data_IF_282652280635
#
_entry.id   IF_282652280635
#
_cell.length_a   1.000
_cell.length_b   1.000
_cell.length_c   1.000
_cell.angle_alpha   90.00
_cell.angle_beta   90.00
_cell.angle_gamma   90.00
#
_symmetry.space_group_name_H-M   'P 1'
#
loop_
_entity.id
_entity.type
_entity.pdbx_description
1 polymer ?
#
# COMPACT_ATOMS: atom_id res chain seq x y z
N UNK A 1 75.88 4.77 66.45
CA UNK A 1 76.86 4.76 66.41
C UNK A 1 77.50 4.78 64.90
N UNK A 2 78.12 5.78 64.67
CA UNK A 2 79.62 5.23 62.95
C UNK A 2 79.55 4.59 62.49
N UNK A 3 79.54 4.39 60.79
CA UNK A 3 80.18 5.26 60.02
C UNK A 3 80.05 4.95 58.96
N UNK A 4 79.61 6.11 57.87
CA UNK A 4 79.81 6.66 56.77
C UNK A 4 81.22 5.60 55.89
N UNK A 5 80.65 5.06 55.07
CA UNK A 5 81.63 5.07 53.55
C UNK A 5 80.88 5.34 52.67
N UNK A 6 81.35 6.75 52.28
CA UNK A 6 80.71 6.91 50.68
C UNK A 6 81.65 6.40 49.30
N UNK A 7 80.89 5.93 48.34
CA UNK A 7 81.84 5.96 46.99
C UNK A 7 81.10 6.19 46.13
N UNK A 8 81.80 7.41 45.04
CA UNK A 8 81.06 7.60 43.64
C UNK A 8 81.91 6.48 42.66
N UNK A 9 80.45 6.50 41.89
CA UNK A 9 80.76 6.17 40.42
C UNK A 9 79.49 6.90 39.24
N UNK A 10 80.01 7.11 38.27
CA UNK A 10 79.44 8.92 37.86
C UNK A 10 78.51 7.99 36.36
N UNK A 11 77.32 9.26 36.61
CA UNK A 11 76.04 9.09 36.01
C UNK A 11 76.33 9.10 34.31
N UNK A 12 76.19 7.83 33.56
CA UNK A 12 76.24 8.20 32.35
C UNK A 12 74.68 7.96 31.71
N UNK A 13 74.39 9.54 30.98
CA UNK A 13 73.01 9.50 30.47
C UNK A 13 73.19 9.26 29.18
N UNK A 14 72.02 8.03 28.84
CA UNK A 14 72.11 7.90 27.45
C UNK A 14 70.39 7.88 27.28
N UNK A 15 70.20 9.26 26.36
CA UNK A 15 68.80 9.44 26.17
C UNK A 15 68.41 8.50 24.59
N UNK A 16 67.15 7.68 24.97
CA UNK A 16 66.69 6.81 24.41
C UNK A 16 65.84 7.73 23.24
N UNK A 17 65.46 7.86 22.71
CA UNK A 17 64.15 8.69 21.66
C UNK A 17 63.30 7.70 21.63
N UNK A 18 62.10 8.08 22.44
CA UNK A 18 60.67 7.21 21.66
C UNK A 18 60.09 7.74 20.63
N UNK A 19 60.66 7.28 18.93
CA UNK A 19 59.51 7.31 18.35
C UNK A 19 58.51 6.93 18.26
N UNK A 20 57.40 7.48 18.43
CA UNK A 20 55.95 7.13 18.86
C UNK A 20 55.84 6.88 16.93
N UNK A 21 55.28 5.80 16.09
CA UNK A 21 54.81 5.32 14.96
C UNK A 21 53.27 5.81 15.54
N UNK A 22 52.68 7.14 14.81
CA UNK A 22 51.26 7.08 14.56
C UNK A 22 50.98 5.99 13.42
N UNK A 23 50.31 5.27 13.38
CA UNK A 23 49.94 4.28 12.67
C UNK A 23 48.30 4.84 11.95
N UNK A 24 48.02 6.42 11.55
CA UNK A 24 47.18 6.85 10.50
C UNK A 24 46.92 5.14 10.27
N UNK A 25 45.76 4.72 10.87
CA UNK A 25 44.23 4.25 10.38
C UNK A 25 43.64 4.58 9.30
N UNK A 26 43.93 4.79 7.89
CA UNK A 26 43.08 5.42 6.88
C UNK A 26 41.86 4.52 7.10
N UNK A 27 40.48 5.29 7.70
CA UNK A 27 39.22 4.29 7.77
C UNK A 27 39.01 4.57 6.09
N UNK A 28 39.70 3.60 5.08
CA UNK A 28 38.89 3.78 3.90
C UNK A 28 37.67 3.72 3.91
N UNK A 29 36.54 4.87 4.02
CA UNK A 29 35.32 4.75 3.97
C UNK A 29 34.87 4.59 2.25
N UNK A 30 34.62 3.24 2.96
CA UNK A 30 33.59 2.69 1.20
C UNK A 30 33.14 3.82 0.58
N UNK A 31 33.64 4.27 -0.38
CA UNK A 31 32.93 5.39 -1.06
C UNK A 31 31.73 4.87 -1.25
N UNK A 32 30.57 5.84 -0.68
CA UNK A 32 29.17 5.21 -0.59
C UNK A 32 28.73 5.59 -2.08
N UNK A 33 28.70 4.42 -2.48
CA UNK A 33 27.75 4.66 -4.08
C UNK A 33 26.49 5.25 -3.88
N UNK A 34 26.41 6.30 -5.24
CA UNK A 34 25.94 7.11 -4.63
C UNK A 34 24.30 6.47 -6.21
N UNK A 35 23.33 6.13 -4.72
CA UNK A 35 22.10 6.01 -5.55
C UNK A 35 20.74 7.10 -6.22
N UNK A 36 20.51 7.53 -7.10
CA UNK A 36 20.04 8.61 -7.78
C UNK A 36 18.21 8.66 -7.16
N UNK A 37 17.67 7.48 -6.74
CA UNK A 37 16.32 7.55 -5.28
C UNK A 37 16.74 7.72 -4.48
N UNK A 38 17.71 7.39 -3.89
CA UNK A 38 17.89 7.44 -2.26
C UNK A 38 18.24 8.24 -2.09
N UNK A 39 19.25 8.53 -2.51
CA UNK A 39 20.30 10.08 -2.18
C UNK A 39 20.19 11.57 -3.12
N UNK A 40 20.17 11.16 -4.32
CA UNK A 40 19.78 12.30 -5.19
C UNK A 40 18.64 12.77 -5.50
N UNK A 41 18.08 12.58 -5.61
CA UNK A 41 16.07 12.62 -6.03
C UNK A 41 15.52 13.29 -4.76
N UNK A 42 15.61 12.70 -3.56
CA UNK A 42 15.12 13.55 -2.24
C UNK A 42 15.88 14.87 -2.22
N UNK A 43 17.20 15.29 -2.54
CA UNK A 43 17.79 16.44 -2.34
C UNK A 43 16.60 17.40 -3.93
N UNK A 44 16.87 17.05 -4.96
CA UNK A 44 16.19 17.56 -5.96
C UNK A 44 14.51 17.97 -5.73
N UNK A 45 13.90 17.05 -5.12
CA UNK A 45 12.03 16.98 -4.57
C UNK A 45 12.56 17.93 -3.97
N UNK A 46 13.04 18.15 -2.59
CA UNK A 46 12.77 19.31 -1.87
C UNK A 46 13.40 20.45 -2.36
N UNK A 47 14.23 20.31 -2.78
CA UNK A 47 15.16 21.49 -3.07
C UNK A 47 14.82 22.50 -4.30
N UNK A 48 14.62 21.66 -5.83
CA UNK A 48 14.60 22.32 -6.71
C UNK A 48 13.05 22.13 -7.37
N UNK A 49 12.32 21.04 -7.17
CA UNK A 49 11.16 20.26 -7.93
C UNK A 49 9.94 21.82 -8.10
N UNK A 50 9.87 22.39 -7.00
CA UNK A 50 8.66 23.60 -6.76
C UNK A 50 9.48 24.74 -7.94
N UNK A 51 10.51 25.01 -8.30
CA UNK A 51 10.24 26.06 -9.85
C UNK A 51 11.01 25.22 -10.95
N UNK A 52 11.22 23.93 -10.64
CA UNK A 52 11.83 23.03 -12.06
C UNK A 52 11.91 21.92 -12.26
N UNK A 53 10.38 21.88 -11.80
CA UNK A 53 9.66 20.46 -11.82
C UNK A 53 8.06 20.09 -13.04
N UNK A 54 7.85 19.94 -12.48
CA UNK A 54 6.26 18.93 -13.57
C UNK A 54 5.39 20.41 -13.52
N UNK A 55 5.07 21.10 -12.36
CA UNK A 55 4.47 22.46 -12.67
C UNK A 55 4.82 23.45 -13.56
N UNK A 56 3.90 23.18 -14.89
CA UNK A 56 3.58 24.38 -15.75
C UNK A 56 3.76 25.97 -15.24
N UNK A 57 2.80 26.55 -14.48
CA UNK A 57 2.64 27.81 -13.99
C UNK A 57 3.72 27.97 -12.81
N UNK A 58 4.64 27.41 -12.30
CA UNK A 58 5.65 27.91 -11.30
C UNK A 58 6.98 27.79 -12.19
N UNK A 59 6.97 26.67 -13.45
CA UNK A 59 8.25 26.52 -13.77
C UNK A 59 8.78 27.73 -14.36
N UNK A 60 10.33 27.74 -13.70
CA UNK A 60 11.00 29.15 -14.17
C UNK A 60 11.95 28.40 -15.04
N UNK A 61 12.19 29.21 -16.55
CA UNK A 61 13.19 29.01 -17.42
C UNK A 61 12.50 27.89 -17.87
N UNK A 62 11.74 27.02 -17.98
CA UNK A 62 11.10 26.26 -19.01
C UNK A 62 11.97 25.03 -18.10
N UNK A 63 12.94 24.98 -17.29
CA UNK A 63 13.81 23.92 -17.00
C UNK A 63 13.01 22.39 -16.15
N UNK A 64 13.30 21.33 -16.55
CA UNK A 64 12.72 20.04 -16.04
C UNK A 64 14.05 19.43 -15.57
N UNK A 65 14.26 19.27 -13.84
CA UNK A 65 15.24 18.38 -13.36
C UNK A 65 14.79 17.11 -12.84
N UNK A 66 13.08 16.88 -12.96
CA UNK A 66 12.61 15.61 -12.69
C UNK A 66 12.51 14.85 -13.44
N UNK A 67 13.06 15.39 -14.81
CA UNK A 67 13.26 14.51 -15.95
C UNK A 67 14.31 14.58 -16.85
N UNK A 68 15.17 13.26 -16.89
CA UNK A 68 16.56 12.37 -17.52
C UNK A 68 16.81 13.58 -18.67
N UNK A 69 15.80 13.35 -19.84
CA UNK A 69 16.21 14.22 -20.55
C UNK A 69 16.73 15.59 -20.83
N UNK A 70 15.38 16.29 -20.14
CA UNK A 70 15.80 17.83 -19.97
C UNK A 70 17.03 18.20 -18.79
N UNK A 71 16.59 16.90 -17.76
CA UNK A 71 18.45 17.54 -16.89
C UNK A 71 19.64 17.28 -17.11
N UNK A 72 19.59 16.23 -18.36
CA UNK A 72 20.95 16.00 -19.35
C UNK A 72 20.88 17.12 -20.75
N UNK A 73 19.88 17.83 -20.78
CA UNK A 73 20.12 18.63 -22.10
C UNK A 73 20.74 19.51 -22.09
N UNK A 74 21.27 19.90 -23.13
CA UNK A 74 22.25 21.15 -23.59
C UNK A 74 21.19 22.42 -24.13
N UNK A 75 21.21 23.48 -23.49
CA UNK A 75 19.91 24.43 -23.46
C UNK A 75 21.01 25.80 -23.57
N UNK A 76 20.80 26.79 -24.96
CA UNK A 76 21.45 27.87 -25.39
C UNK A 76 23.36 27.52 -25.40
N UNK A 77 23.67 26.49 -25.52
CA UNK A 77 25.24 26.00 -25.44
C UNK A 77 25.36 25.45 -23.76
N UNK A 78 24.43 25.66 -22.67
CA UNK A 78 24.66 25.63 -21.33
C UNK A 78 24.31 24.03 -21.09
N UNK A 79 25.27 23.05 -20.66
CA UNK A 79 24.85 21.90 -20.35
C UNK A 79 24.52 21.44 -18.63
N UNK A 80 23.35 21.56 -18.32
CA UNK A 80 23.22 21.31 -17.04
C UNK A 80 23.23 20.28 -15.93
N UNK A 81 23.49 18.80 -16.51
CA UNK A 81 24.52 18.27 -15.85
C UNK A 81 25.25 17.39 -16.66
N UNK A 82 26.63 17.46 -17.11
CA UNK A 82 27.80 16.63 -17.96
C UNK A 82 27.85 15.77 -17.01
N UNK A 83 27.32 14.44 -17.20
CA UNK A 83 28.13 13.38 -17.16
C UNK A 83 29.33 12.92 -16.62
N UNK A 84 29.98 12.57 -15.76
CA UNK A 84 31.33 12.26 -15.16
C UNK A 84 32.43 14.18 -15.52
N UNK A 85 31.97 14.61 -15.29
CA UNK A 85 32.48 16.41 -15.35
C UNK A 85 31.45 17.26 -14.61
N UNK A 86 31.52 17.30 -12.98
CA UNK A 86 30.84 18.24 -12.12
C UNK A 86 31.41 19.42 -12.53
N UNK A 87 32.51 19.72 -12.92
CA UNK A 87 33.07 21.39 -13.38
C UNK A 87 32.51 21.68 -14.59
N UNK A 88 31.85 21.20 -15.41
CA UNK A 88 31.20 21.02 -16.73
C UNK A 88 29.63 21.25 -16.30
N UNK A 89 29.37 21.34 -15.23
CA UNK A 89 28.04 21.24 -14.65
C UNK A 89 27.15 22.45 -14.15
N UNK A 90 26.12 23.14 -14.90
CA UNK A 90 25.95 24.29 -14.73
C UNK A 90 25.46 24.08 -12.80
N UNK A 91 24.55 22.62 -12.82
CA UNK A 91 23.72 22.54 -11.52
C UNK A 91 24.58 22.84 -10.78
N UNK A 92 25.81 22.12 -10.86
CA UNK A 92 27.09 22.60 -9.43
C UNK A 92 27.54 23.78 -9.41
N UNK A 93 27.37 24.85 -10.66
CA UNK A 93 28.28 25.94 -10.91
C UNK A 93 26.76 26.72 -9.77
N UNK A 94 25.43 26.57 -10.34
CA UNK A 94 24.85 27.27 -9.60
C UNK A 94 24.26 27.22 -8.11
N UNK A 95 24.40 25.81 -7.51
CA UNK A 95 24.50 25.58 -6.44
C UNK A 95 25.50 26.17 -5.23
N UNK A 96 26.85 26.37 -6.00
CA UNK A 96 28.45 27.05 -5.02
C UNK A 96 28.26 27.93 -5.32
N UNK A 97 27.40 29.14 -6.25
CA UNK A 97 27.66 30.41 -6.02
C UNK A 97 27.37 31.10 -5.15
N UNK A 98 28.13 32.19 -4.81
CA UNK A 98 28.32 33.43 -3.99
C UNK A 98 26.97 34.79 -4.75
N UNK A 99 26.87 34.37 -5.96
CA UNK A 99 26.64 35.90 -6.59
C UNK A 99 24.59 35.38 -6.03
N UNK A 100 23.95 36.41 -5.16
CA UNK A 100 22.48 35.84 -5.15
C UNK A 100 21.90 36.06 -6.36
N UNK A 101 21.92 36.68 -7.00
CA UNK A 101 21.64 36.48 -8.63
C UNK A 101 21.25 34.91 -9.59
N UNK A 102 22.13 34.33 -8.92
CA UNK A 102 23.09 33.13 -9.57
C UNK A 102 22.50 31.52 -8.70
N UNK A 103 22.89 32.08 -7.55
CA UNK A 103 22.51 31.03 -6.77
C UNK A 103 21.47 29.97 -6.45
N UNK A 104 21.53 28.68 -6.59
CA UNK A 104 20.30 28.24 -6.35
C UNK A 104 20.09 26.88 -4.64
N UNK A 105 18.93 26.79 -4.47
CA UNK A 105 18.32 27.32 -4.28
C UNK A 105 18.02 28.96 -4.30
N UNK A 106 17.31 29.88 -4.66
CA UNK A 106 17.53 31.60 -4.16
C UNK A 106 17.13 31.54 -2.09
N UNK A 107 17.64 32.37 -1.86
CA UNK A 107 17.76 32.83 -0.45
C UNK A 107 15.53 32.91 -0.38
N UNK A 108 15.20 33.62 -0.89
CA UNK A 108 13.77 33.63 -0.83
C UNK A 108 13.02 32.12 -0.79
N UNK A 109 13.64 31.23 -1.59
CA UNK A 109 12.94 29.96 -1.40
C UNK A 109 13.32 29.05 0.08
N UNK A 110 14.14 29.66 1.22
CA UNK A 110 14.33 29.51 2.62
C UNK A 110 14.64 27.67 2.31
N UNK A 111 15.23 27.37 0.93
CA UNK A 111 15.59 25.97 0.93
C UNK A 111 17.33 25.69 1.02
N UNK A 112 17.82 26.54 1.72
CA UNK A 112 19.53 25.91 1.59
C UNK A 112 19.89 24.46 1.57
N UNK A 113 20.98 24.26 0.29
CA UNK A 113 21.85 23.20 0.68
C UNK A 113 22.53 23.47 1.66
N UNK A 114 22.39 21.99 2.30
CA UNK A 114 23.58 21.50 3.12
C UNK A 114 24.81 21.37 2.18
N UNK A 115 26.27 21.35 2.93
CA UNK A 115 27.11 20.91 1.74
C UNK A 115 27.11 19.08 1.65
N UNK A 116 26.84 18.71 2.71
CA UNK A 116 26.23 17.04 2.42
C UNK A 116 25.57 17.28 1.12
N UNK A 117 24.47 17.91 1.34
CA UNK A 117 23.87 17.49 -0.24
C UNK A 117 24.43 18.43 -1.55
N UNK A 118 24.94 19.29 -1.62
CA UNK A 118 26.16 19.56 -2.30
C UNK A 118 27.14 18.80 -2.64
N UNK A 119 27.84 18.09 -2.01
CA UNK A 119 28.63 17.07 -2.36
C UNK A 119 28.17 15.39 -2.38
N UNK A 120 27.00 15.23 -2.20
CA UNK A 120 26.02 14.31 -3.10
C UNK A 120 25.91 14.53 -4.73
N UNK A 121 25.14 15.54 -4.68
CA UNK A 121 25.19 15.93 -6.37
C UNK A 121 26.60 16.15 -7.08
N UNK A 122 27.60 16.13 -6.54
CA UNK A 122 28.37 16.84 -7.58
C UNK A 122 29.26 15.19 -7.44
N UNK A 123 29.57 13.84 -6.63
CA UNK A 123 29.70 12.71 -6.91
C UNK A 123 28.58 12.47 -7.83
N UNK A 124 27.38 12.47 -7.59
CA UNK A 124 26.77 11.86 -8.18
C UNK A 124 26.67 11.86 -9.71
N UNK A 125 27.32 13.08 -10.01
CA UNK A 125 27.59 13.73 -10.89
C UNK A 125 28.62 13.06 -12.06
N UNK A 126 29.97 13.29 -10.79
CA UNK A 126 31.26 12.45 -11.54
C UNK A 126 31.14 10.95 -11.50
N UNK A 127 30.34 10.47 -10.88
CA UNK A 127 30.21 8.95 -10.36
C UNK A 127 29.19 8.65 -12.39
N UNK A 128 28.86 9.64 -13.33
CA UNK A 128 28.01 9.52 -14.64
C UNK A 128 26.96 9.99 -14.53
N UNK A 129 26.49 10.68 -13.33
CA UNK A 129 24.96 11.34 -13.20
C UNK A 129 23.93 10.19 -14.05
N UNK A 130 23.92 8.78 -12.96
CA UNK A 130 22.96 7.65 -13.49
C UNK A 130 21.62 8.06 -13.04
N UNK A 131 20.41 7.78 -13.66
CA UNK A 131 19.25 8.67 -13.46
C UNK A 131 18.31 7.11 -13.37
N UNK A 132 17.14 7.52 -12.64
CA UNK A 132 16.44 6.30 -12.21
C UNK A 132 15.22 6.83 -12.12
N UNK A 133 13.86 6.24 -12.91
CA UNK A 133 12.77 6.30 -12.50
C UNK A 133 12.00 6.68 -10.94
N UNK A 134 10.82 7.03 -10.38
CA UNK A 134 10.72 6.87 -9.02
C UNK A 134 10.66 5.35 -8.62
N UNK A 135 11.03 5.06 -7.47
CA UNK A 135 11.18 3.44 -7.08
C UNK A 135 9.35 2.75 -6.88
N UNK A 136 8.50 3.05 -7.08
CA UNK A 136 7.66 2.70 -7.52
C UNK A 136 6.86 2.73 -8.58
N UNK A 137 7.72 3.16 -9.93
CA UNK A 137 7.52 2.56 -11.33
C UNK A 137 8.33 1.88 -11.73
N UNK A 138 9.47 1.18 -10.54
CA UNK A 138 10.94 0.10 -11.38
C UNK A 138 9.88 -0.70 -10.35
N UNK A 139 10.35 -1.97 -11.38
CA UNK A 139 9.69 -3.16 -10.94
C UNK A 139 10.81 -3.89 -10.02
N UNK A 140 9.98 -4.17 -8.81
CA UNK A 140 10.69 -4.74 -7.53
C UNK A 140 12.17 -5.94 -7.90
N UNK A 141 12.76 -6.12 -8.28
CA UNK A 141 13.89 -7.09 -8.16
C UNK A 141 14.74 -7.65 -6.79
N UNK A 142 14.63 -8.68 -6.58
CA UNK A 142 15.17 -9.77 -5.46
C UNK A 142 16.53 -9.36 -5.18
N UNK A 143 16.88 -8.41 -4.09
CA UNK A 143 17.89 -8.42 -3.25
C UNK A 143 19.12 -9.50 -2.58
N UNK A 144 20.20 -9.80 -2.59
CA UNK A 144 20.81 -10.97 -1.80
C UNK A 144 20.51 -10.38 0.08
N UNK A 145 20.16 -11.21 1.01
CA UNK A 145 19.41 -11.00 2.07
C UNK A 145 21.30 -10.70 2.50
N UNK A 146 21.72 -9.22 3.33
CA UNK A 146 23.03 -8.87 3.86
C UNK A 146 23.48 -10.10 4.77
N UNK A 147 24.32 -10.13 4.54
CA UNK A 147 25.51 -10.75 5.68
C UNK A 147 25.17 -9.93 6.69
N UNK A 148 24.73 -9.82 8.38
CA UNK A 148 24.65 -9.67 9.46
C UNK A 148 25.77 -10.41 9.55
N UNK A 149 26.12 -9.95 11.12
CA UNK A 149 27.61 -10.65 11.92
C UNK A 149 26.41 -12.18 12.69
N UNK A 150 27.18 -12.86 12.35
CA UNK A 150 26.49 -14.12 13.43
C UNK A 150 25.86 -13.96 14.71
N UNK A 151 24.27 -13.50 14.58
CA UNK A 151 23.97 -13.29 15.79
C UNK A 151 22.49 -14.18 15.95
N UNK A 152 22.02 -14.54 16.97
CA UNK A 152 20.82 -15.55 16.90
C UNK A 152 19.32 -14.59 17.31
N UNK A 153 19.57 -13.39 17.16
CA UNK A 153 18.22 -12.17 16.87
C UNK A 153 18.04 -12.42 15.48
N UNK A 154 18.12 -12.43 14.32
CA UNK A 154 17.75 -12.66 12.81
C UNK A 154 16.60 -13.60 12.96
N UNK A 155 15.33 -13.88 13.07
CA UNK A 155 14.05 -15.05 13.23
C UNK A 155 14.24 -15.06 11.48
N UNK A 156 13.95 -14.45 10.73
CA UNK A 156 13.72 -14.81 9.35
C UNK A 156 14.65 -13.34 8.56
N UNK A 157 14.57 -13.73 7.06
CA UNK A 157 15.20 -12.83 5.96
C UNK A 157 15.05 -11.15 6.22
N UNK A 158 13.89 -11.12 6.57
CA UNK A 158 13.51 -9.37 6.65
C UNK A 158 14.49 -8.83 8.05
N UNK A 159 14.15 -9.60 8.98
CA UNK A 159 15.35 -9.26 10.54
C UNK A 159 16.42 -9.28 9.73
N UNK A 160 17.05 -9.54 8.85
CA UNK A 160 18.54 -9.47 8.31
C UNK A 160 18.74 -8.26 7.83
N UNK A 161 17.86 -7.85 7.31
CA UNK A 161 17.43 -6.28 6.24
C UNK A 161 17.99 -5.20 7.85
N UNK A 162 17.00 -5.60 8.64
CA UNK A 162 17.04 -4.64 9.50
C UNK A 162 17.84 -4.62 10.71
N UNK A 163 18.63 -5.49 10.83
CA UNK A 163 19.79 -5.78 11.71
C UNK A 163 21.39 -5.20 10.87
N UNK A 164 21.37 -5.22 9.67
CA UNK A 164 22.29 -4.66 8.93
C UNK A 164 22.15 -3.49 8.54
N UNK A 165 20.81 -2.57 8.89
CA UNK A 165 21.25 -1.21 8.97
C UNK A 165 20.96 -0.44 10.53
N UNK A 166 20.82 -1.26 11.70
CA UNK A 166 20.73 -1.02 12.66
C UNK A 166 22.32 -1.24 13.15
N UNK A 167 23.11 -2.00 12.57
CA UNK A 167 24.54 -2.12 12.78
C UNK A 167 25.41 -1.16 11.88
N UNK A 168 24.83 -0.56 11.00
CA UNK A 168 25.16 0.64 10.40
C UNK A 168 25.08 1.60 10.95
N UNK A 169 23.81 1.82 11.60
CA UNK A 169 23.78 3.29 12.42
C UNK A 169 24.09 2.72 13.93
N UNK A 170 24.79 1.51 14.16
CA UNK A 170 25.54 1.32 15.71
C UNK A 170 24.59 1.49 16.89
N UNK A 171 23.12 0.88 16.40
CA UNK A 171 22.18 0.50 17.08
C UNK A 171 22.33 -0.82 17.24
N UNK A 172 21.75 -1.77 18.56
CA UNK A 172 21.43 -2.94 18.63
C UNK A 172 19.90 -2.66 18.90
N UNK A 173 19.36 -3.61 18.60
CA UNK A 173 17.80 -4.26 18.95
C UNK A 173 17.61 -4.15 20.18
N UNK A 174 16.20 -3.96 20.14
CA UNK A 174 15.35 -3.75 21.59
C UNK A 174 15.17 -5.31 22.59
N UNK A 175 15.23 -5.35 23.02
CA UNK A 175 14.41 -6.76 23.80
C UNK A 175 12.82 -7.00 23.60
N UNK A 176 12.30 -7.92 23.39
CA UNK A 176 10.96 -8.46 23.30
C UNK A 176 10.26 -7.51 24.46
N UNK A 177 8.65 -7.04 24.32
CA UNK A 177 8.25 -6.93 24.97
C UNK A 177 7.63 -8.14 26.29
N UNK A 178 6.70 -7.67 27.18
CA UNK A 178 6.87 -8.82 28.40
C UNK A 178 5.44 -9.72 27.75
N UNK A 179 5.27 -11.05 28.17
CA UNK A 179 4.10 -11.32 27.34
C UNK A 179 2.86 -10.98 27.15
N UNK A 180 2.70 -10.67 28.54
CA UNK A 180 1.13 -9.71 28.59
C UNK A 180 0.87 -8.64 27.61
N UNK A 181 2.07 -7.53 27.82
CA UNK A 181 2.36 -6.25 26.62
C UNK A 181 2.05 -6.93 25.17
N UNK A 182 2.72 -8.23 24.79
CA UNK A 182 2.75 -8.96 23.57
C UNK A 182 1.42 -9.40 23.27
N UNK A 183 0.77 -10.13 24.26
CA UNK A 183 -0.48 -10.57 23.46
C UNK A 183 -1.55 -9.72 23.74
N UNK A 184 -1.41 -7.94 24.07
CA UNK A 184 -2.63 -7.07 24.33
C UNK A 184 -1.97 -6.66 22.40
N UNK A 185 -1.24 -6.39 22.67
CA UNK A 185 -0.46 -5.87 21.31
C UNK A 185 -0.94 -6.40 20.13
N UNK A 186 -0.84 -7.73 19.98
CA UNK A 186 -1.22 -8.66 18.62
C UNK A 186 -2.83 -8.58 18.76
N UNK A 187 -3.54 -8.94 19.91
CA UNK A 187 -5.16 -9.28 19.71
C UNK A 187 -5.62 -7.86 19.53
N UNK A 188 -5.37 -6.33 19.71
CA UNK A 188 -5.59 -5.16 19.03
C UNK A 188 -5.34 -5.14 17.54
N UNK A 189 -4.33 -5.90 16.91
CA UNK A 189 -3.42 -5.30 16.04
C UNK A 189 -4.52 -6.38 14.77
N UNK A 190 -4.67 -7.52 15.26
CA UNK A 190 -5.32 -8.70 14.08
C UNK A 190 -7.20 -8.74 14.51
N UNK A 191 -6.98 -8.02 16.09
CA UNK A 191 -8.93 -8.26 16.04
C UNK A 191 -9.62 -7.31 16.47
N UNK A 192 -8.69 -6.01 16.60
CA UNK A 192 -9.19 -4.50 17.19
C UNK A 192 -9.88 -4.77 18.79
N UNK A 193 -9.49 -6.21 19.20
CA UNK A 193 -10.09 -6.30 20.63
C UNK A 193 -9.38 -6.77 21.63
N UNK A 194 -9.30 -6.78 23.09
CA UNK A 194 -8.70 -7.04 23.95
C UNK A 194 -8.70 -8.71 24.30
N UNK A 195 -7.54 -9.18 24.53
CA UNK A 195 -7.54 -10.32 24.95
C UNK A 195 -8.82 -11.22 25.90
N UNK A 196 -9.30 -11.80 26.15
CA UNK A 196 -10.09 -12.81 26.65
C UNK A 196 -9.44 -13.39 27.93
N UNK A 197 -10.18 -13.55 29.33
CA UNK A 197 -9.44 -13.89 30.13
C UNK A 197 -8.86 -15.47 30.00
N UNK A 198 -9.89 -16.10 29.24
CA UNK A 198 -9.14 -17.48 29.31
C UNK A 198 -8.12 -17.64 28.28
N UNK A 199 -8.33 -16.67 26.79
CA UNK A 199 -6.63 -16.69 26.35
C UNK A 199 -5.56 -16.07 26.80
N UNK A 200 -6.11 -15.12 27.51
CA UNK A 200 -5.00 -14.68 28.54
C UNK A 200 -4.36 -15.57 29.14
N UNK A 201 -4.80 -16.46 29.99
CA UNK A 201 -4.50 -17.74 30.47
C UNK A 201 -3.59 -18.69 30.46
N UNK A 202 -4.60 -18.58 29.11
CA UNK A 202 -4.08 -19.91 28.44
C UNK A 202 -2.37 -19.10 27.72
N UNK A 203 -2.39 -18.49 26.81
CA UNK A 203 -1.15 -17.76 26.47
C UNK A 203 0.26 -17.72 27.66
N UNK A 204 -0.92 -16.77 28.38
CA UNK A 204 0.66 -16.72 29.70
C UNK A 204 0.89 -18.39 30.19
N UNK A 205 0.37 -19.40 30.12
CA UNK A 205 0.96 -20.46 30.78
C UNK A 205 1.45 -21.46 29.51
N UNK A 206 1.32 -20.83 28.56
CA UNK A 206 1.87 -21.49 27.65
C UNK A 206 3.46 -21.80 27.25
N UNK A 207 4.51 -22.23 27.83
CA UNK A 207 5.59 -22.06 27.19
C UNK A 207 6.77 -22.52 26.58
N UNK A 208 6.02 -23.14 25.92
CA UNK A 208 5.89 -24.16 24.40
C UNK A 208 6.84 -22.58 23.75
N UNK A 209 8.05 -23.23 22.85
CA UNK A 209 8.98 -22.58 21.94
C UNK A 209 7.96 -21.96 20.79
N UNK A 210 6.31 -22.66 20.22
CA UNK A 210 5.69 -21.87 19.50
C UNK A 210 4.35 -20.93 19.70
N UNK A 211 4.67 -20.78 21.15
CA UNK A 211 3.59 -20.00 21.97
C UNK A 211 2.87 -18.86 21.07
N UNK A 212 3.28 -18.49 20.86
CA UNK A 212 3.60 -16.84 20.28
C UNK A 212 2.92 -17.23 18.69
N UNK A 213 3.28 -18.01 17.65
CA UNK A 213 2.83 -18.37 16.66
C UNK A 213 1.72 -18.83 16.46
N UNK A 214 1.28 -19.83 17.55
CA UNK A 214 0.24 -20.23 18.12
C UNK A 214 -0.91 -19.26 17.75
N UNK A 215 -1.06 -18.38 18.94
CA UNK A 215 -1.29 -17.66 19.42
C UNK A 215 -1.83 -16.32 18.03
N UNK A 216 -1.26 -16.10 17.17
CA UNK A 216 -1.09 -15.52 15.62
C UNK A 216 -2.33 -16.33 14.87
N UNK A 217 -1.77 -17.60 14.78
CA UNK A 217 -2.68 -18.46 14.09
C UNK A 217 -3.99 -18.66 14.49
N UNK A 218 -4.24 -18.20 16.08
CA UNK A 218 -5.49 -18.81 16.56
C UNK A 218 -6.16 -17.47 16.16
N UNK A 219 -5.58 -16.09 16.24
CA UNK A 219 -5.92 -14.91 15.99
C UNK A 219 -6.49 -14.45 14.46
N UNK A 220 -5.82 -14.93 13.60
CA UNK A 220 -6.35 -15.12 12.10
C UNK A 220 -6.98 -15.94 11.88
N UNK A 221 -7.56 -17.01 11.89
CA UNK A 221 -8.63 -18.03 12.04
C UNK A 221 -9.68 -17.01 12.68
N UNK A 222 -9.65 -16.45 13.84
CA UNK A 222 -10.86 -14.99 14.38
C UNK A 222 -11.71 -14.64 13.20
N UNK A 223 -13.34 -14.66 13.33
CA UNK A 223 -13.80 -14.22 12.49
C UNK A 223 -13.27 -12.15 12.89
N UNK A 224 -13.05 -11.88 13.68
CA UNK A 224 -12.78 -10.67 14.01
C UNK A 224 -11.65 -10.09 13.52
N UNK A 225 -10.68 -11.03 13.08
CA UNK A 225 -10.04 -10.57 12.07
C UNK A 225 -10.42 -9.98 10.53
N UNK A 226 -11.27 -10.62 10.10
CA UNK A 226 -11.82 -9.90 8.81
C UNK A 226 -12.55 -8.42 8.89
N UNK A 227 -13.39 -8.39 9.92
CA UNK A 227 -13.98 -7.57 10.67
C UNK A 227 -13.26 -6.08 11.30
N UNK A 228 -12.30 -6.53 11.77
CA UNK A 228 -10.79 -5.54 11.91
C UNK A 228 -10.33 -4.71 10.67
N UNK A 229 -9.72 -5.96 10.22
CA UNK A 229 -9.30 -5.24 8.09
C UNK A 229 -10.36 -4.89 7.38
N UNK A 230 -11.46 -5.10 7.79
CA UNK A 230 -12.72 -4.42 6.82
C UNK A 230 -12.79 -3.09 7.02
N UNK A 231 -12.59 -2.41 8.62
CA UNK A 231 -13.02 -0.70 8.87
C UNK A 231 -11.96 -0.32 8.29
N UNK A 232 -10.49 -0.24 7.97
CA UNK A 232 -9.88 -0.03 7.19
C UNK A 232 -9.90 0.47 5.34
N UNK A 233 -10.41 -1.11 4.81
CA UNK A 233 -11.08 -1.27 3.84
C UNK A 233 -12.23 -0.51 3.47
N UNK A 234 -13.07 -0.29 4.31
CA UNK A 234 -14.89 0.05 4.11
C UNK A 234 -14.01 1.97 4.15
N UNK A 235 -13.33 2.38 4.86
CA UNK A 235 -12.74 3.66 4.67
C UNK A 235 -11.90 3.80 3.78
N UNK A 236 -11.85 3.39 3.05
CA UNK A 236 -10.69 3.56 1.84
C UNK A 236 -12.20 3.75 0.03
N UNK A 237 -12.67 2.78 0.18
CA UNK A 237 -13.97 2.97 -0.43
C UNK A 237 -15.48 3.62 -0.72
N UNK A 238 -14.76 4.34 0.88
CA UNK A 238 -15.94 5.52 1.08
C UNK A 238 -17.62 4.67 1.70
N UNK A 239 -17.71 3.48 1.98
CA UNK A 239 -18.69 3.20 2.30
C UNK A 239 -19.30 4.08 3.06
N UNK A 240 -20.83 4.04 2.97
CA UNK A 240 -21.61 4.17 3.53
C UNK A 240 -23.11 3.93 3.99
N UNK A 241 -23.91 3.76 4.99
CA UNK A 241 -25.29 3.22 4.79
C UNK A 241 -26.31 4.12 4.36
N UNK A 242 -26.24 5.33 3.86
CA UNK A 242 -27.03 6.69 3.20
C UNK A 242 -26.29 7.23 2.21
N UNK A 243 -27.58 7.74 1.49
CA UNK A 243 -27.03 8.59 0.12
C UNK A 243 -26.21 9.55 0.15
N UNK A 244 -26.13 10.59 1.01
CA UNK A 244 -25.02 11.53 1.18
C UNK A 244 -25.00 12.65 0.42
N UNK A 245 -25.49 12.68 -0.80
CA UNK A 245 -25.40 13.84 -1.42
C UNK A 245 -26.79 14.82 -1.52
N UNK A 246 -27.98 14.82 -1.52
CA UNK A 246 -28.89 15.92 -1.09
C UNK A 246 -29.94 15.27 0.43
N UNK A 247 -29.60 14.07 0.79
CA UNK A 247 -29.86 14.00 2.29
C UNK A 247 -29.34 12.42 2.72
N UNK A 248 -29.80 11.94 3.51
CA UNK A 248 -29.37 10.70 4.42
C UNK A 248 -30.52 9.88 4.80
N UNK A 249 -31.24 9.46 3.53
CA UNK A 249 -31.79 8.32 3.22
C UNK A 249 -31.38 7.09 3.42
N UNK A 250 -31.26 5.66 3.79
CA UNK A 250 -30.50 4.86 4.32
C UNK A 250 -30.53 4.40 2.52
N UNK A 251 -29.32 3.01 2.89
CA UNK A 251 -29.32 2.48 1.15
C UNK A 251 -28.52 0.86 1.64
N UNK A 252 -29.44 0.18 1.36
CA UNK A 252 -29.03 -1.51 1.69
C UNK A 252 -27.89 -1.79 1.22
N UNK A 253 -26.91 -1.44 1.18
CA UNK A 253 -25.64 -2.22 0.73
C UNK A 253 -23.92 -2.89 1.90
N UNK A 254 -24.76 -3.26 3.39
CA UNK A 254 -24.51 -4.00 3.83
C UNK A 254 -24.18 -5.20 3.32
N UNK A 255 -24.50 -6.29 2.18
CA UNK A 255 -24.12 -7.18 1.30
C UNK A 255 -22.70 -7.07 1.08
N UNK A 256 -22.00 -5.95 0.71
CA UNK A 256 -20.74 -5.59 0.68
C UNK A 256 -20.33 -5.65 1.37
N UNK A 257 -20.79 -4.90 2.62
CA UNK A 257 -19.40 -5.33 3.55
C UNK A 257 -19.61 -6.65 4.29
N UNK A 258 -20.30 -7.13 4.06
CA UNK A 258 -20.14 -8.59 4.75
C UNK A 258 -19.58 -9.60 3.82
N UNK A 259 -19.50 -9.11 2.29
CA UNK A 259 -18.31 -9.50 1.56
C UNK A 259 -16.91 -8.88 1.98
N UNK A 260 -16.38 -8.19 1.92
CA UNK A 260 -15.39 -7.03 2.23
C UNK A 260 -15.01 -8.16 3.46
N UNK A 261 -15.81 -8.63 4.75
CA UNK A 261 -15.54 -9.13 5.87
C UNK A 261 -14.65 -10.57 5.80
N UNK A 262 -15.41 -10.94 4.88
CA UNK A 262 -15.60 -12.74 4.40
C UNK A 262 -14.20 -12.85 3.76
N UNK A 263 -13.75 -12.02 2.84
CA UNK A 263 -12.71 -11.68 1.60
C UNK A 263 -11.30 -11.59 2.38
N UNK A 264 -11.55 -11.20 3.61
CA UNK A 264 -10.37 -11.07 4.06
C UNK A 264 -10.14 -12.51 5.02
N UNK A 265 -11.45 -13.00 5.51
CA UNK A 265 -11.19 -14.02 6.84
C UNK A 265 -10.67 -15.39 5.77
N UNK A 266 -11.41 -15.18 4.24
CA UNK A 266 -10.97 -16.05 3.68
C UNK A 266 -9.80 -16.28 3.28
N UNK A 267 -9.02 -15.19 3.38
CA UNK A 267 -7.50 -15.07 2.58
C UNK A 267 -7.40 -14.97 1.14
N UNK A 268 -8.48 -14.10 0.36
CA UNK A 268 -8.80 -13.54 -0.93
C UNK A 268 -7.60 -13.28 -1.15
N UNK A 269 -7.08 -13.87 -2.92
CA UNK A 269 -5.89 -13.49 -3.34
C UNK A 269 -6.04 -11.77 -4.10
N UNK A 270 -5.06 -11.25 -3.67
CA UNK A 270 -5.68 -9.65 -4.22
C UNK A 270 -6.07 -9.38 -5.67
N UNK A 271 -5.27 -9.80 -6.49
CA UNK A 271 -6.07 -9.82 -7.84
C UNK A 271 -7.23 -10.20 -7.97
N UNK A 272 -7.92 -11.88 -7.81
CA UNK A 272 -9.24 -12.17 -7.39
C UNK A 272 -9.79 -10.80 -6.55
N UNK A 273 -9.66 -10.50 -4.97
CA UNK A 273 -10.42 -8.99 -4.64
C UNK A 273 -10.24 -8.09 -5.36
N UNK A 274 -9.56 -7.92 -5.86
CA UNK A 274 -9.39 -6.36 -7.27
C UNK A 274 -10.44 -6.77 -8.43
N UNK A 275 -9.98 -8.52 -9.30
CA UNK A 275 -11.38 -8.10 -10.03
C UNK A 275 -12.92 -8.30 -9.98
N UNK A 276 -12.99 -9.10 -8.52
CA UNK A 276 -14.09 -8.99 -8.12
C UNK A 276 -15.09 -7.46 -7.56
N UNK A 277 -14.07 -6.40 -7.14
CA UNK A 277 -14.89 -5.27 -6.81
C UNK A 277 -14.83 -4.51 -8.11
N UNK A 278 -13.93 -4.70 -9.13
CA UNK A 278 -13.43 -3.64 -10.13
C UNK A 278 -14.79 -3.84 -11.33
N UNK A 279 -14.97 -5.45 -11.54
CA UNK A 279 -15.57 -5.94 -12.73
C UNK A 279 -15.69 -7.31 -12.67
N UNK A 280 -16.34 -7.11 -10.92
CA UNK A 280 -16.78 -9.10 -11.17
C UNK A 280 -18.03 -9.10 -11.73
N UNK A 281 -19.25 -8.29 -11.81
CA UNK A 281 -20.30 -8.69 -13.04
C UNK A 281 -19.93 -9.12 -14.44
N UNK A 282 -18.87 -8.30 -14.63
CA UNK A 282 -17.99 -8.82 -16.27
C UNK A 282 -17.49 -9.80 -16.61
N UNK A 283 -17.02 -11.19 -15.64
CA UNK A 283 -16.91 -12.26 -15.21
C UNK A 283 -17.44 -12.91 -15.85
N UNK A 284 -17.20 -14.00 -16.52
CA UNK A 284 -18.14 -15.23 -17.28
C UNK A 284 -18.98 -16.15 -16.20
N UNK A 285 -20.35 -15.94 -16.35
CA UNK A 285 -21.12 -16.42 -15.54
C UNK A 285 -20.78 -15.69 -14.21
N UNK A 286 -21.21 -14.68 -13.76
CA UNK A 286 -20.49 -14.33 -12.05
C UNK A 286 -21.23 -14.59 -11.41
N UNK A 287 -20.95 -15.19 -10.10
CA UNK A 287 -21.34 -15.58 -9.22
C UNK A 287 -21.86 -14.23 -8.21
N UNK A 288 -22.87 -14.88 -7.34
CA UNK A 288 -23.80 -13.66 -6.27
C UNK A 288 -22.23 -13.05 -5.65
N UNK A 289 -21.61 -13.76 -4.93
CA UNK A 289 -20.46 -12.75 -4.35
C UNK A 289 -19.68 -11.63 -5.07
N UNK A 290 -19.39 -12.32 -6.73
CA UNK A 290 -19.09 -10.99 -7.33
C UNK A 290 -19.75 -10.20 -8.08
N UNK A 291 -20.73 -10.21 -8.04
CA UNK A 291 -21.98 -8.89 -8.20
C UNK A 291 -22.28 -8.39 -6.99
N UNK A 292 -22.07 -8.97 -5.82
CA UNK A 292 -21.89 -7.87 -4.72
C UNK A 292 -20.59 -6.94 -4.54
N UNK A 293 -19.78 -7.62 -4.71
CA UNK A 293 -17.97 -7.24 -4.55
C UNK A 293 -18.17 -6.48 -5.86
N UNK A 294 -18.93 -6.38 -6.99
CA UNK A 294 -18.46 -5.42 -7.65
C UNK A 294 -19.30 -4.04 -7.13
N UNK A 295 -20.34 -4.24 -6.36
CA UNK A 295 -21.29 -3.01 -5.77
C UNK A 295 -20.19 -2.02 -4.89
N UNK A 296 -18.96 -1.95 -4.95
CA UNK A 296 -18.31 -0.55 -5.09
C UNK A 296 -18.12 0.01 -6.10
N UNK A 297 -18.50 -0.48 -7.24
CA UNK A 297 -18.82 1.14 -8.17
C UNK A 297 -20.42 1.79 -7.83
N UNK A 298 -21.17 1.18 -7.02
CA UNK A 298 -22.23 1.72 -6.48
C UNK A 298 -22.16 2.71 -4.89
N UNK A 299 -20.82 2.47 -4.64
CA UNK A 299 -20.76 3.08 -2.87
C UNK A 299 -20.27 4.72 -3.41
N UNK A 300 -20.21 5.42 -4.34
CA UNK A 300 -21.05 6.86 -4.66
C UNK A 300 -21.74 7.31 -3.98
N UNK A 301 -21.63 8.82 -3.24
CA UNK A 301 -22.71 9.26 -2.98
C UNK A 301 -23.92 9.51 -4.13
N UNK A 302 -25.05 9.06 -3.69
CA UNK A 302 -26.07 9.36 -4.55
C UNK A 302 -27.49 10.32 -4.47
N UNK A 303 -28.21 10.98 -5.36
CA UNK A 303 -29.18 11.56 -4.95
C UNK A 303 -30.56 10.48 -6.48
N UNK A 304 -31.27 11.11 -5.47
CA UNK A 304 -33.12 10.70 -5.86
C UNK A 304 -33.89 12.33 -6.19
N UNK A 305 -32.74 13.57 -5.79
CA UNK A 305 -33.76 14.66 -5.99
C UNK A 305 -34.30 15.24 -7.60
N UNK A 306 -35.41 15.42 -7.31
CA UNK A 306 -36.00 15.75 -9.16
C UNK A 306 -35.51 16.96 -9.25
N UNK A 307 -34.30 17.99 -9.13
CA UNK A 307 -33.91 19.09 -9.49
C UNK A 307 -32.67 18.77 -10.31
N UNK A 308 -31.65 17.74 -9.95
CA UNK A 308 -30.43 17.87 -10.59
C UNK A 308 -30.45 17.44 -11.80
N UNK A 309 -28.80 18.08 -12.77
CA UNK A 309 -28.55 18.61 -13.49
C UNK A 309 -27.83 17.24 -13.96
N UNK A 310 -28.14 16.19 -14.96
CA UNK A 310 -28.04 15.17 -15.23
C UNK A 310 -26.72 15.00 -15.42
N UNK A 311 -26.24 15.74 -16.71
CA UNK A 311 -24.54 16.46 -17.03
C UNK A 311 -23.49 16.82 -16.00
N UNK A 312 -24.04 17.46 -14.73
CA UNK A 312 -23.12 17.62 -13.95
C UNK A 312 -22.93 16.51 -12.78
N UNK A 313 -24.00 15.21 -12.60
CA UNK A 313 -24.18 14.69 -11.93
C UNK A 313 -22.61 13.52 -12.30
N UNK A 314 -23.00 13.16 -13.49
CA UNK A 314 -21.96 12.20 -14.38
C UNK A 314 -20.85 12.44 -14.56
N UNK A 315 -20.90 13.96 -14.36
CA UNK A 315 -19.12 14.57 -14.57
C UNK A 315 -18.74 14.61 -12.95
N UNK A 316 -19.26 14.89 -11.90
CA UNK A 316 -18.96 14.29 -10.37
C UNK A 316 -18.92 12.95 -10.21
N UNK A 317 -19.49 11.83 -10.44
CA UNK A 317 -19.60 10.25 -10.62
C UNK A 317 -18.48 9.95 -11.15
N UNK A 318 -17.85 10.51 -12.47
CA UNK A 318 -16.67 9.81 -13.28
C UNK A 318 -15.36 10.23 -12.18
N UNK A 319 -15.78 11.88 -12.04
CA UNK A 319 -14.33 12.44 -11.25
C UNK A 319 -14.46 11.38 -9.78
N UNK A 320 -15.36 10.86 -9.32
CA UNK A 320 -15.17 10.28 -8.13
C UNK A 320 -14.64 8.47 -8.18
N UNK A 321 -15.07 8.22 -9.29
CA UNK A 321 -14.90 6.84 -9.57
C UNK A 321 -12.98 7.04 -9.91
N UNK A 322 -12.38 7.96 -10.36
CA UNK A 322 -11.30 8.30 -10.82
C UNK A 322 -10.71 8.56 -9.76
N UNK A 323 -10.68 9.05 -8.76
CA UNK A 323 -9.99 9.50 -7.37
C UNK A 323 -10.27 8.80 -6.43
N UNK A 324 -10.83 7.58 -6.52
CA UNK A 324 -10.91 6.58 -5.37
C UNK A 324 -10.15 5.55 -5.79
N UNK A 325 -10.48 4.81 -7.39
CA UNK A 325 -9.24 3.67 -7.67
C UNK A 325 -8.16 4.33 -7.89
N UNK A 326 -7.73 5.35 -8.25
CA UNK A 326 -6.70 5.83 -8.21
C UNK A 326 -5.45 5.77 -6.68
N UNK A 327 -6.76 6.43 -5.97
CA UNK A 327 -5.99 6.21 -4.49
C UNK A 327 -6.04 4.62 -3.43
N UNK A 328 -7.18 4.04 -3.89
CA UNK A 328 -7.61 3.34 -3.44
C UNK A 328 -5.96 1.90 -4.51
N UNK A 329 -6.02 1.86 -5.55
CA UNK A 329 -5.27 0.29 -6.36
C UNK A 329 -4.11 0.49 -6.24
N UNK A 330 -3.70 2.21 -6.90
CA UNK A 330 -2.79 2.74 -7.59
C UNK A 330 -1.73 3.70 -6.33
N UNK A 331 -2.01 3.82 -5.35
CA UNK A 331 -1.43 4.69 -4.09
C UNK A 331 -1.35 5.90 -4.94
N UNK A 332 -2.43 6.54 -5.86
CA UNK A 332 -2.12 7.35 -6.98
C UNK A 332 -2.87 8.50 -6.55
N UNK A 333 -2.59 9.62 -6.56
CA UNK A 333 -2.96 11.53 -6.26
C UNK A 333 -3.62 11.71 -7.93
N UNK A 334 -4.17 10.80 -9.09
CA UNK A 334 -4.51 11.45 -9.78
C UNK A 334 -5.68 12.08 -10.05
N UNK A 335 -6.36 11.87 -9.33
CA UNK A 335 -7.32 12.91 -8.81
C UNK A 335 -6.82 14.40 -8.63
N UNK A 336 -5.65 14.51 -8.63
CA UNK A 336 -5.84 16.23 -8.66
C UNK A 336 -5.43 16.79 -10.07
N UNK A 337 -5.06 15.68 -10.53
CA UNK A 337 -5.23 15.87 -12.08
C UNK A 337 -6.57 16.18 -13.22
N UNK A 338 -7.88 16.56 -12.39
CA UNK A 338 -8.78 16.60 -12.61
C UNK A 338 -9.28 18.28 -13.33
N UNK A 339 -8.62 19.38 -13.00
CA UNK A 339 -8.22 20.59 -13.61
C UNK A 339 -6.91 20.98 -14.20
N UNK A 340 -5.83 20.48 -13.93
CA UNK A 340 -4.55 20.66 -14.55
C UNK A 340 -3.91 19.55 -14.90
N UNK A 341 -3.00 19.53 -15.26
CA UNK A 341 -1.64 18.28 -15.12
C UNK A 341 -0.99 18.65 -13.51
N UNK A 342 -1.11 17.16 -13.31
CA UNK A 342 -0.24 16.98 -11.81
C UNK A 342 0.49 17.31 -11.13
N UNK A 343 0.39 18.45 -10.03
CA UNK A 343 1.47 19.05 -9.84
C UNK A 343 3.18 18.46 -9.24
N UNK A 344 3.34 17.22 -9.08
CA UNK A 344 4.31 16.60 -8.80
C UNK A 344 4.56 15.53 -9.68
N UNK A 345 3.22 14.43 -9.70
CA UNK A 345 3.39 12.90 -10.14
C UNK A 345 3.12 13.16 -11.64
N UNK A 346 3.46 11.99 -12.70
CA UNK A 346 3.31 12.44 -14.08
C UNK A 346 1.82 11.85 -14.82
N UNK A 347 0.54 12.61 -14.03
CA UNK A 347 0.04 12.12 -14.43
C UNK A 347 -0.61 13.66 -15.11
N UNK A 348 -1.40 13.58 -16.35
CA UNK A 348 -1.70 14.77 -17.01
C UNK A 348 -3.38 15.17 -16.55
N UNK A 349 -4.52 15.94 -16.75
CA UNK A 349 -5.56 16.33 -17.32
C UNK A 349 -6.12 15.77 -18.50
N UNK A 350 -5.57 14.99 -19.15
CA UNK A 350 -5.90 14.18 -20.29
C UNK A 350 -6.25 12.79 -19.79
N UNK A 351 -5.12 12.09 -18.75
CA UNK A 351 -5.13 11.30 -18.29
C UNK A 351 -6.48 10.58 -17.07
N UNK A 352 -6.46 11.55 -16.24
CA UNK A 352 -7.42 11.78 -15.74
C UNK A 352 -9.23 11.60 -16.46
N UNK A 353 -9.10 12.53 -17.33
CA UNK A 353 -10.30 12.11 -18.07
C UNK A 353 -10.47 10.54 -19.38
N UNK A 354 -9.42 10.09 -19.65
CA UNK A 354 -9.12 9.05 -19.94
C UNK A 354 -9.71 7.72 -19.39
N UNK A 355 -9.12 7.94 -17.86
CA UNK A 355 -9.23 6.88 -16.76
C UNK A 355 -10.76 6.67 -16.50
N UNK A 356 -11.33 7.77 -16.56
CA UNK A 356 -12.87 8.06 -16.66
C UNK A 356 -13.56 6.99 -17.47
N UNK A 357 -13.18 7.24 -18.78
CA UNK A 357 -13.96 6.01 -19.66
C UNK A 357 -13.80 4.78 -19.32
N UNK A 358 -13.15 4.20 -18.78
CA UNK A 358 -13.39 2.90 -17.84
C UNK A 358 -15.09 2.21 -17.32
N UNK A 359 -15.58 3.24 -16.31
CA UNK A 359 -16.54 3.54 -15.93
C UNK A 359 -17.54 4.44 -16.54
N UNK A 360 -17.22 4.56 -18.02
CA UNK A 360 -18.75 5.29 -18.54
C UNK A 360 -19.81 4.54 -19.43
N UNK A 361 -19.86 3.23 -19.10
CA UNK A 361 -20.89 2.18 -19.13
C UNK A 361 -21.74 1.95 -18.01
N UNK A 362 -21.44 2.61 -17.36
CA UNK A 362 -21.87 2.25 -15.94
C UNK A 362 -23.44 3.01 -15.75
N UNK A 363 -24.46 2.38 -15.59
CA UNK A 363 -25.84 3.30 -16.00
C UNK A 363 -26.38 4.02 -13.98
N UNK A 364 -25.82 5.24 -14.20
CA UNK A 364 -25.62 6.58 -13.62
C UNK A 364 -27.20 7.44 -13.25
N UNK A 365 -28.25 6.74 -14.67
CA UNK A 365 -29.37 7.47 -14.48
C UNK A 365 -30.80 6.63 -14.22
N UNK A 366 -30.39 5.15 -14.75
CA UNK A 366 -31.94 4.20 -14.45
C UNK A 366 -32.55 4.60 -13.35
N UNK A 367 -32.07 4.37 -11.85
CA UNK A 367 -32.47 5.02 -10.47
C UNK A 367 -33.35 6.11 -10.28
N UNK A 368 -32.78 7.05 -11.28
CA UNK A 368 -33.66 8.80 -11.32
C UNK A 368 -35.10 7.99 -11.85
N UNK A 369 -35.67 7.20 -12.44
CA UNK A 369 -36.86 7.30 -13.37
C UNK A 369 -37.79 5.46 -12.58
N UNK A 370 -36.77 5.12 -11.70
CA UNK A 370 -37.39 3.63 -11.76
C UNK A 370 -37.28 3.63 -9.88
N UNK A 371 -36.44 4.52 -9.26
CA UNK A 371 -35.90 4.57 -8.12
C UNK A 371 -37.20 5.04 -7.24
N UNK A 372 -36.47 5.79 -5.88
CA UNK A 372 -37.88 6.28 -4.87
C UNK A 372 -36.84 6.96 -3.49
N UNK A 373 -37.02 8.04 -3.88
CA UNK A 373 -36.42 8.93 -2.55
C UNK A 373 -37.54 8.48 -1.15
N UNK A 374 -37.36 7.65 -0.91
CA UNK A 374 -37.84 6.76 0.51
C UNK A 374 -36.77 6.52 1.40
N UNK A 375 -37.54 6.36 2.72
CA UNK A 375 -36.41 6.14 3.80
C UNK A 375 -36.58 4.34 4.16
N UNK A 376 -35.89 3.39 3.61
CA UNK A 376 -34.80 3.54 2.69
C UNK A 376 -34.97 3.76 1.60
N UNK A 377 -34.47 4.01 0.70
CA UNK A 377 -34.54 4.07 -0.99
C UNK A 377 -34.17 3.26 -1.53
N UNK A 378 -34.75 3.08 -2.64
CA UNK A 378 -34.85 2.27 -3.80
C UNK A 378 -33.69 3.09 -5.12
N UNK A 379 -32.90 1.78 -5.12
CA UNK A 379 -32.03 2.05 -6.31
C UNK A 379 -31.91 1.00 -7.39
N UNK A 380 -33.18 1.05 -8.20
CA UNK A 380 -32.72 -0.15 -9.21
C UNK A 380 -31.90 -0.16 -10.29
N UNK A 381 -30.80 -1.37 -10.54
CA UNK A 381 -31.61 -2.48 -10.36
C UNK A 381 -30.92 -2.59 -9.01
N UNK A 382 -31.48 -3.86 -8.19
CA UNK A 382 -31.30 -4.76 -6.70
C UNK A 382 -31.37 -5.63 -6.61
N UNK A 383 -30.03 -6.13 -6.04
CA UNK A 383 -30.34 -7.74 -5.99
C UNK A 383 -30.83 -8.43 -5.11
N UNK A 384 -31.88 -8.97 -4.62
CA UNK A 384 -32.45 -9.58 -3.86
C UNK A 384 -31.43 -11.30 -3.04
N UNK A 385 -31.12 -10.49 -2.06
CA UNK A 385 -30.52 -11.55 -1.04
C UNK A 385 -31.41 -12.78 -0.18
N UNK A 386 -31.15 -14.04 -0.31
CA UNK A 386 -31.77 -14.57 0.74
C UNK A 386 -31.09 -13.91 2.31
N UNK A 387 -32.42 -14.05 2.76
CA UNK A 387 -31.84 -14.24 4.17
C UNK A 387 -30.63 -15.62 5.03
N UNK A 388 -30.68 -15.23 5.97
CA UNK A 388 -29.39 -16.37 6.65
C UNK A 388 -30.23 -17.53 7.00
N UNK A 389 -31.39 -17.25 7.21
CA UNK A 389 -32.31 -18.64 7.38
C UNK A 389 -32.87 -19.44 5.63
N UNK A 390 -32.98 -18.18 5.32
CA UNK A 390 -32.90 -19.06 3.54
C UNK A 390 -32.34 -19.29 3.44
N UNK A 391 -31.07 -18.84 3.43
CA UNK A 391 -29.37 -19.78 2.58
C UNK A 391 -29.70 -21.09 3.55
N UNK A 392 -30.06 -21.08 4.76
CA UNK A 392 -29.64 -22.16 5.31
C UNK A 392 -30.48 -23.67 4.86
N UNK A 393 -32.01 -22.91 4.65
CA UNK A 393 -32.66 -23.64 4.24
C UNK A 393 -32.68 -23.89 2.33
N UNK A 394 -32.05 -22.91 1.76
CA UNK A 394 -31.43 -23.91 0.41
C UNK A 394 -30.53 -24.51 0.49
N UNK A 395 -29.32 -24.27 1.27
CA UNK A 395 -28.00 -25.26 1.66
C UNK A 395 -28.55 -26.59 2.02
N UNK A 396 -29.25 -26.79 3.01
CA UNK A 396 -30.46 -27.77 2.82
C UNK A 396 -30.96 -28.74 1.77
N UNK A 397 -32.29 -27.73 0.89
CA UNK A 397 -32.33 -28.36 0.11
C UNK A 397 -31.37 -29.14 -0.92
N UNK A 398 -30.33 -28.43 -1.11
CA UNK A 398 -29.20 -28.25 -1.99
C UNK A 398 -28.51 -29.47 -1.72
N UNK A 399 -28.31 -29.58 -0.42
CA UNK A 399 -27.60 -31.25 0.28
C UNK A 399 -28.44 -31.75 -0.25
N UNK A 400 -29.64 -32.13 0.00
CA UNK A 400 -30.65 -33.17 -0.14
C UNK A 400 -30.58 -33.73 -1.87
N UNK A 401 -30.73 -31.95 -2.77
CA UNK A 401 -30.97 -32.50 -4.14
C UNK A 401 -29.60 -33.70 -4.34
N UNK A 402 -28.01 -32.96 -4.11
CA UNK A 402 -26.98 -33.89 -4.35
C UNK A 402 -27.11 -35.38 -3.79
N UNK A 403 -27.44 -35.49 -2.30
CA UNK A 403 -27.49 -36.72 -1.67
C UNK A 403 -28.23 -37.93 -2.86
N UNK A 404 -29.50 -36.60 -2.66
CA UNK A 404 -30.31 -38.08 -4.16
C UNK A 404 -29.88 -38.47 -5.37
N UNK A 405 -29.05 -37.00 -6.18
CA UNK A 405 -28.05 -37.27 -7.17
C UNK A 405 -27.36 -38.63 -7.16
N UNK A 406 -26.87 -38.24 -5.91
CA UNK A 406 -25.56 -39.11 -5.65
C UNK A 406 -25.94 -40.75 -5.60
N UNK A 407 -27.33 -40.56 -5.35
CA UNK A 407 -28.26 -42.32 -5.18
C UNK A 407 -28.33 -42.58 -6.47
N UNK A 408 -28.16 -42.35 -7.82
CA UNK A 408 -28.86 -42.21 -8.94
C UNK A 408 -27.23 -43.06 -9.92
N UNK A 409 -26.31 -42.32 -9.13
CA UNK A 409 -24.89 -42.73 -9.89
C UNK A 409 -24.42 -43.86 -9.06
N UNK A 410 -24.71 -44.45 -8.24
CA UNK A 410 -24.13 -45.67 -7.79
C UNK A 410 -25.55 -47.02 -8.24
N UNK A 411 -24.95 -46.74 -9.36
CA UNK A 411 -25.53 -48.29 -10.14
C UNK A 411 -25.74 -49.69 -9.50
N UNK A 412 -26.68 -50.15 -8.95
CA UNK A 412 -27.03 -51.67 -9.31
C UNK A 412 -28.56 -51.54 -8.49
N UNK A 413 -29.33 -50.16 -8.79
CA UNK A 413 -30.68 -50.80 -8.49
C UNK A 413 -31.89 -50.56 -9.19
N UNK A 414 -32.94 -51.57 -8.38
CA UNK A 414 -34.16 -52.13 -9.58
C UNK A 414 -34.80 -50.33 -10.01
N UNK A 415 -35.33 -50.69 -11.18
CA UNK A 415 -36.05 -49.67 -12.22
C UNK A 415 -36.89 -48.95 -11.50
N UNK A 416 -37.69 -49.76 -10.43
CA UNK A 416 -38.71 -48.99 -9.55
C UNK A 416 -38.13 -47.46 -8.62
N UNK A 417 -36.50 -48.37 -8.05
CA UNK A 417 -36.58 -47.47 -7.02
C UNK A 417 -35.77 -46.19 -7.62
N UNK A 418 -35.33 -47.02 -8.95
CA UNK A 418 -34.53 -45.11 -9.67
C UNK A 418 -35.62 -44.53 -9.88
N UNK A 419 -36.74 -44.94 -10.47
CA UNK A 419 -37.76 -44.06 -10.73
C UNK A 419 -38.35 -42.96 -9.04
N UNK A 420 -38.24 -44.41 -7.92
CA UNK A 420 -38.21 -43.12 -7.10
C UNK A 420 -37.36 -42.52 -6.71
N UNK A 421 -36.18 -42.05 -6.71
CA UNK A 421 -35.48 -41.30 -6.85
C UNK A 421 -35.25 -40.18 -7.81
N UNK A 422 -36.11 -40.39 -9.19
CA UNK A 422 -36.21 -39.40 -10.00
C UNK A 422 -37.27 -38.48 -9.49
N UNK A 423 -38.29 -39.26 -8.92
CA UNK A 423 -39.21 -38.58 -8.78
C UNK A 423 -38.99 -37.36 -7.31
N UNK A 424 -38.35 -38.23 -6.28
CA UNK A 424 -37.75 -37.41 -5.32
C UNK A 424 -37.01 -36.04 -5.83
N UNK A 425 -35.92 -36.43 -6.56
CA UNK A 425 -35.49 -35.33 -7.52
C UNK A 425 -35.77 -34.20 -7.86
N UNK A 426 -37.02 -34.61 -8.76
CA UNK A 426 -38.04 -33.65 -9.45
C UNK A 426 -38.82 -32.89 -8.29
N UNK A 427 -39.10 -33.44 -7.33
CA UNK A 427 -39.95 -32.79 -6.38
C UNK A 427 -39.25 -31.62 -5.16
N UNK A 428 -37.59 -31.87 -5.04
CA UNK A 428 -36.70 -30.87 -4.54
C UNK A 428 -36.18 -29.94 -5.28
N UNK A 429 -36.16 -30.20 -7.15
CA UNK A 429 -36.16 -29.14 -7.59
C UNK A 429 -37.19 -28.33 -8.28
N UNK A 430 -38.81 -28.93 -7.27
CA UNK A 430 -39.60 -28.01 -7.90
C UNK A 430 -39.49 -26.92 -6.53
N UNK A 431 -39.34 -27.84 -5.22
CA UNK A 431 -38.88 -26.67 -3.81
C UNK A 431 -38.25 -25.69 -3.98
N UNK A 432 -36.92 -26.05 -4.41
CA UNK A 432 -35.97 -25.13 -5.09
C UNK A 432 -36.25 -24.18 -5.17
N UNK A 433 -37.12 -24.42 -6.66
CA UNK A 433 -37.70 -23.28 -8.11
C UNK A 433 -39.06 -22.59 -7.05
N UNK A 434 -39.83 -23.09 -6.33
CA UNK A 434 -40.79 -22.48 -5.60
C UNK A 434 -40.43 -21.32 -4.69
N UNK A 435 -38.98 -21.85 -3.68
CA UNK A 435 -37.89 -21.17 -2.62
C UNK A 435 -37.44 -20.44 -3.61
N UNK A 436 -36.97 -20.05 -5.06
CA UNK A 436 -35.95 -18.96 -5.37
C UNK A 436 -36.90 -17.86 -6.29
N UNK A 437 -38.48 -18.43 -6.38
CA UNK A 437 -39.41 -17.24 -6.78
C UNK A 437 -40.18 -16.25 -5.92
N UNK A 438 -40.18 -16.77 -4.60
CA UNK A 438 -41.19 -15.89 -3.65
C UNK A 438 -39.92 -15.91 -2.53
#
# INVERSE_FOLDING_TARGET
>A
MKTSTTFLVPLCMAASAFHAVFVCHAINAAEHEIHFNRDVRPILSDKCFQCHGPDEAARKAELRLDDEAAIKAVRDGIVIVSPGDPAASELIRRITSHDESEIMPPHESNKPLTENEKQTLRQWIAEGATWSQHWAYEAPVRHEVPSAKPTDWPRNWIDSFVLARLEQKQLTPSSDADRATLLRRVCFDLTGLPPTAELAKQFLADESDNAYENLVDQLLTSPHYGERMAVYWLDLVRYADTVGYHGDQTQNISPYRDWIINAFNNNQPFDDFTCDQLAGDLVASPSTEQIIATGYNRLLQTTHEGGLQQKEYRAIYAADRVRNVSAVWMGATVGCAQCHDHKFDPYTAHDFYSLSAFFADVDDEKHFTAGSNSNPTARDPELELPTAEQQKQLAEITSRLESAKTGLKTEELPESELKSIRNRIQQIETELKQFQAG
#
